data_IF_488500676567
#
_entry.id   IF_488500676567
#
_cell.length_a   1.000
_cell.length_b   1.000
_cell.length_c   1.000
_cell.angle_alpha   90.00
_cell.angle_beta   90.00
_cell.angle_gamma   90.00
#
_symmetry.space_group_name_H-M   'P 1'
#
loop_
_entity.id
_entity.type
_entity.pdbx_description
1 polymer ?
#
# COMPACT_ATOMS: atom_id res chain seq x y z
N UNK A 1 -4.57 -16.32 -12.22
CA UNK A 1 -4.17 -14.59 -11.09
C UNK A 1 -6.10 -15.02 -10.61
N UNK A 2 -5.85 -15.10 -9.22
CA UNK A 2 -6.92 -14.60 -8.50
C UNK A 2 -7.34 -13.22 -8.71
N UNK A 3 -8.98 -13.36 -8.96
CA UNK A 3 -9.96 -11.89 -8.76
C UNK A 3 -9.06 -10.52 -8.18
N UNK A 4 -8.86 -10.14 -9.14
CA UNK A 4 -7.79 -8.66 -8.06
C UNK A 4 -8.89 -7.80 -8.01
N UNK A 5 -9.38 -7.26 -7.14
CA UNK A 5 -10.52 -6.27 -6.27
C UNK A 5 -9.78 -4.82 -6.21
N UNK A 6 -10.51 -3.97 -6.44
CA UNK A 6 -10.43 -2.66 -6.30
C UNK A 6 -10.70 -2.85 -4.45
N UNK A 7 -9.65 -2.07 -3.55
CA UNK A 7 -9.67 -2.20 -2.20
C UNK A 7 -9.14 -3.55 -1.42
N UNK A 8 -8.89 -4.65 -2.30
CA UNK A 8 -8.36 -5.71 -1.59
C UNK A 8 -6.71 -5.19 -1.41
N UNK A 9 -6.62 -6.05 0.07
CA UNK A 9 -5.23 -5.82 0.59
C UNK A 9 -4.03 -6.98 -0.15
N UNK A 10 -3.63 -6.76 -0.72
CA UNK A 10 -2.55 -7.57 -1.63
C UNK A 10 -1.14 -7.01 -0.90
N UNK A 11 -0.01 -8.39 -0.15
CA UNK A 11 1.29 -8.81 0.00
C UNK A 11 2.22 -8.29 -1.12
N UNK A 12 2.63 -7.49 -1.63
CA UNK A 12 3.45 -7.76 -2.58
C UNK A 12 4.87 -7.24 -2.53
N UNK A 13 6.41 -8.01 -2.81
CA UNK A 13 7.39 -7.03 -3.57
C UNK A 13 7.14 -5.58 -3.77
N UNK A 14 7.25 -4.79 -3.90
CA UNK A 14 7.38 -3.24 -4.27
C UNK A 14 8.95 -2.33 -4.38
N UNK A 15 8.79 -2.52 -5.14
CA UNK A 15 10.44 -1.98 -5.59
C UNK A 15 10.89 -0.30 -4.97
N UNK A 16 11.86 0.26 -4.69
CA UNK A 16 12.44 1.07 -4.46
C UNK A 16 11.94 2.53 -5.50
N UNK A 17 11.91 3.43 -5.37
CA UNK A 17 12.06 4.63 -6.68
C UNK A 17 13.30 4.51 -7.24
N UNK A 18 14.53 4.42 -6.50
CA UNK A 18 16.17 4.55 -6.69
C UNK A 18 16.34 3.45 -7.61
N UNK A 19 15.26 1.98 -7.42
CA UNK A 19 15.64 0.62 -7.99
C UNK A 19 16.98 -0.35 -7.03
N UNK A 20 17.12 0.35 -5.90
CA UNK A 20 18.00 0.07 -5.11
C UNK A 20 17.71 -1.61 -4.22
N UNK A 21 16.75 -1.71 -4.33
CA UNK A 21 16.25 -2.98 -3.93
C UNK A 21 14.59 -2.80 -4.01
N UNK A 22 13.84 -3.76 -2.92
CA UNK A 22 12.69 -4.09 -2.94
C UNK A 22 12.07 -4.62 -1.53
N UNK A 23 10.76 -4.10 -1.21
CA UNK A 23 10.29 -4.39 0.51
C UNK A 23 8.89 -5.33 0.29
N UNK A 24 8.84 -6.54 0.77
CA UNK A 24 7.50 -6.95 0.96
C UNK A 24 6.70 -6.12 1.64
N UNK A 25 5.95 -5.86 1.58
CA UNK A 25 5.08 -4.52 1.82
C UNK A 25 3.54 -4.74 1.65
N UNK A 26 2.37 -5.28 2.81
CA UNK A 26 0.48 -4.41 1.94
C UNK A 26 0.61 -3.78 1.65
N UNK A 27 -0.54 -3.63 0.99
CA UNK A 27 -0.71 -2.20 -0.14
C UNK A 27 -2.27 -2.77 -0.76
N UNK A 28 -2.42 -1.71 -0.54
CA UNK A 28 -4.12 -1.68 -1.03
C UNK A 28 -4.11 -1.19 -2.50
N UNK A 29 -5.02 -2.15 -2.97
CA UNK A 29 -5.15 -2.30 -4.72
C UNK A 29 -6.39 -0.97 -5.26
N UNK A 30 -5.81 0.27 -5.54
CA UNK A 30 -6.98 1.29 -6.34
C UNK A 30 -7.27 1.67 -7.16
N UNK A 31 -6.57 0.24 -7.89
CA UNK A 31 -6.66 0.58 -9.91
C UNK A 31 -6.05 -0.56 -10.05
N UNK A 32 -5.97 -1.22 -11.33
CA UNK A 32 -5.46 -2.36 -12.07
C UNK A 32 -5.72 -1.96 -13.55
N UNK A 33 -4.88 -2.34 -14.38
CA UNK A 33 -4.82 -2.99 -15.78
C UNK A 33 -4.31 -4.46 -15.84
N UNK A 34 -3.91 -4.47 -17.27
CA UNK A 34 -3.42 -5.34 -17.83
C UNK A 34 -1.79 -5.59 -17.78
N UNK A 35 -1.38 -4.48 -17.55
CA UNK A 35 0.25 -3.95 -17.01
C UNK A 35 0.52 -3.28 -15.66
N UNK A 36 -0.09 -2.89 -15.12
CA UNK A 36 -0.27 -2.41 -13.70
C UNK A 36 -0.94 -2.51 -12.87
N UNK A 37 -0.76 -2.50 -11.49
CA UNK A 37 -1.58 -2.45 -10.60
C UNK A 37 -1.01 -1.45 -9.43
N UNK A 38 -2.23 -0.36 -9.50
CA UNK A 38 -1.86 0.91 -8.40
C UNK A 38 -1.89 0.51 -7.16
N UNK A 39 -1.21 1.04 -6.65
CA UNK A 39 -1.75 0.69 -4.57
C UNK A 39 -1.37 1.76 -4.17
N UNK A 40 -2.23 1.72 -2.58
CA UNK A 40 -1.52 2.82 -1.78
C UNK A 40 -0.92 1.64 -0.72
N UNK A 41 0.44 2.41 -0.20
CA UNK A 41 1.30 1.02 0.47
C UNK A 41 0.47 1.62 2.27
N UNK A 42 0.91 0.54 2.87
CA UNK A 42 0.43 0.33 4.22
C UNK A 42 1.89 1.02 5.01
N UNK A 43 1.82 1.72 6.17
CA UNK A 43 2.91 1.71 6.87
C UNK A 43 2.37 1.56 8.43
N UNK A 44 3.22 0.75 9.45
CA UNK A 44 3.67 0.97 10.81
C UNK A 44 4.21 2.22 11.40
N UNK A 45 4.90 2.73 10.30
CA UNK A 45 5.91 3.78 10.72
C UNK A 45 5.22 5.34 10.80
N UNK A 46 3.60 5.39 11.03
CA UNK A 46 3.58 6.93 10.20
C UNK A 46 3.74 7.41 11.80
N UNK A 47 3.66 7.49 13.04
CA UNK A 47 4.11 8.20 14.03
C UNK A 47 5.81 9.18 13.36
N UNK A 48 6.76 7.98 13.32
CA UNK A 48 7.82 8.41 12.79
C UNK A 48 8.17 9.36 11.69
N UNK A 49 6.87 10.20 11.04
CA UNK A 49 7.01 11.25 10.03
C UNK A 49 6.79 12.25 9.65
N UNK A 50 7.76 13.13 9.28
CA UNK A 50 7.25 14.60 9.52
C UNK A 50 5.58 14.67 8.94
N UNK A 51 5.52 16.11 9.43
CA UNK A 51 4.36 16.59 9.15
C UNK A 51 3.88 16.94 8.01
N UNK A 52 4.72 16.98 7.17
CA UNK A 52 4.60 17.13 5.46
C UNK A 52 3.96 15.44 5.08
N UNK A 53 5.05 15.01 5.50
CA UNK A 53 4.72 12.93 4.77
C UNK A 53 3.38 12.87 5.87
N UNK A 54 2.80 13.04 6.62
CA UNK A 54 1.85 12.48 7.52
C UNK A 54 0.49 13.19 6.79
N UNK A 55 0.79 14.47 6.34
CA UNK A 55 -0.59 15.00 5.22
C UNK A 55 -0.57 14.65 4.14
N UNK A 56 -0.15 13.07 3.87
CA UNK A 56 -0.08 12.62 2.44
C UNK A 56 -0.79 11.25 2.70
N UNK A 57 -0.97 10.61 3.41
CA UNK A 57 -1.72 9.47 4.07
C UNK A 57 -3.02 9.64 4.58
N UNK A 58 -3.48 8.42 4.04
CA UNK A 58 -4.92 8.10 4.94
C UNK A 58 -5.10 7.32 5.91
N UNK A 59 -5.62 7.60 6.94
CA UNK A 59 -5.95 6.50 8.15
C UNK A 59 -6.98 5.25 7.71
N UNK A 60 -6.53 4.44 8.71
CA UNK A 60 -7.52 3.10 8.74
C UNK A 60 -8.14 3.34 9.30
N UNK A 61 -9.39 3.25 9.41
CA UNK A 61 -11.08 3.82 10.41
C UNK A 61 -11.02 2.12 10.83
N UNK A 62 -10.87 0.91 10.37
CA UNK A 62 -11.52 0.03 10.45
C UNK A 62 -10.61 -0.86 9.92
N UNK A 63 -9.79 -1.49 11.33
CA UNK A 63 -8.69 -2.60 11.12
C UNK A 63 -9.35 -3.90 10.65
N UNK A 64 -10.25 -4.74 11.50
CA UNK A 64 -11.37 -5.40 11.21
C UNK A 64 -11.31 -5.75 9.44
N UNK A 65 -12.14 -5.00 9.45
CA UNK A 65 -12.86 -4.84 8.00
C UNK A 65 -11.81 -5.12 7.07
N UNK A 66 -10.34 -4.63 7.09
CA UNK A 66 -8.99 -4.67 6.20
C UNK A 66 -8.35 -6.04 6.11
N UNK A 67 -8.74 -6.39 7.19
CA UNK A 67 -7.77 -7.51 7.70
C UNK A 67 -6.61 -7.22 7.98
N UNK A 68 -5.99 -6.15 8.98
CA UNK A 68 -5.16 -5.97 9.83
C UNK A 68 -4.92 -5.89 10.45
#
# INVERSE_FOLDING_TARGET
MNDIEVYFVLVSSIDYADATGSKIRPAVVVRYNNEFIRTYRLTIKYENKSDYIKSQYLEIIDWAKANL
#
